data_IF_220386678246
#
_entry.id   IF_220386678246
#
_cell.length_a   1.000
_cell.length_b   1.000
_cell.length_c   1.000
_cell.angle_alpha   90.00
_cell.angle_beta   90.00
_cell.angle_gamma   90.00
#
_symmetry.space_group_name_H-M   'P 1'
#
loop_
_entity.id
_entity.type
_entity.pdbx_description
1 polymer ?
#
# COMPACT_ATOMS: atom_id res chain seq x y z
N UNK A 1 3.39 9.08 4.42
CA UNK A 1 4.62 9.03 5.01
C UNK A 1 5.59 9.25 4.54
N UNK A 2 5.98 8.41 3.41
CA UNK A 2 7.55 9.29 2.52
C UNK A 2 7.34 10.20 1.75
N UNK A 3 6.27 10.52 1.05
CA UNK A 3 6.34 11.60 0.37
C UNK A 3 6.12 13.12 1.05
N UNK A 4 5.60 12.90 2.27
CA UNK A 4 5.61 13.75 3.52
C UNK A 4 6.93 14.73 3.70
N UNK A 5 7.81 13.44 4.02
CA UNK A 5 9.04 13.31 4.81
C UNK A 5 10.17 14.16 3.04
N UNK A 6 9.67 13.56 2.03
CA UNK A 6 10.55 14.22 0.96
C UNK A 6 10.00 15.57 0.62
N UNK A 7 8.71 16.14 0.79
CA UNK A 7 8.52 17.47 0.69
C UNK A 7 8.95 18.13 1.79
N UNK A 8 8.98 17.79 2.73
CA UNK A 8 9.43 18.55 4.05
C UNK A 8 11.12 18.55 3.85
N UNK A 9 11.74 17.65 3.14
CA UNK A 9 13.35 17.86 2.95
C UNK A 9 13.59 18.67 1.95
N UNK A 10 13.39 18.84 0.94
CA UNK A 10 13.45 19.86 0.12
C UNK A 10 13.23 21.06 -0.20
N UNK A 11 12.15 21.52 1.08
CA UNK A 11 11.51 22.56 1.03
C UNK A 11 10.93 22.96 0.20
N UNK A 12 9.82 21.77 -0.95
CA UNK A 12 9.13 22.31 -1.72
C UNK A 12 7.48 22.91 -1.53
N UNK A 13 7.34 23.37 -0.62
CA UNK A 13 5.88 23.83 -0.32
C UNK A 13 6.18 24.56 1.35
N UNK A 14 5.38 25.74 1.40
CA UNK A 14 5.37 26.79 2.43
C UNK A 14 4.56 26.65 3.65
N UNK A 15 3.24 25.62 2.89
CA UNK A 15 2.61 24.81 3.77
C UNK A 15 2.23 23.62 3.75
N UNK A 16 2.30 22.78 4.22
CA UNK A 16 1.77 21.20 4.41
C UNK A 16 0.52 21.26 5.28
N UNK A 17 -0.32 20.20 4.76
CA UNK A 17 -1.23 19.72 5.52
C UNK A 17 -1.69 18.28 5.13
N UNK A 18 -1.50 17.28 6.46
CA UNK A 18 -1.95 16.27 6.25
C UNK A 18 -3.12 15.76 6.41
N UNK A 19 -3.85 15.00 6.08
CA UNK A 19 -5.49 14.85 6.67
C UNK A 19 -5.33 13.10 6.21
N UNK A 20 -5.49 12.66 7.26
CA UNK A 20 -5.65 10.60 7.70
C UNK A 20 -7.05 10.51 8.45
N UNK A 21 -7.56 9.76 8.06
CA UNK A 21 -8.58 8.91 9.14
C UNK A 21 -7.75 8.24 10.61
N UNK A 22 -6.82 8.12 10.00
CA UNK A 22 -5.60 6.69 10.89
C UNK A 22 -4.98 7.79 11.85
N UNK A 23 -5.25 7.67 12.92
CA UNK A 23 -4.63 8.60 13.86
C UNK A 23 -2.67 8.55 13.51
N UNK A 24 -1.78 9.85 13.43
CA UNK A 24 -0.88 9.30 13.60
C UNK A 24 -0.01 8.52 14.25
N UNK A 25 -0.07 8.82 15.64
CA UNK A 25 0.42 8.11 16.55
C UNK A 25 0.41 6.58 16.62
N UNK A 26 -0.80 5.88 15.73
CA UNK A 26 -0.62 4.39 15.20
C UNK A 26 -0.10 3.92 14.03
N UNK A 27 0.41 5.18 12.97
CA UNK A 27 1.65 5.49 12.15
C UNK A 27 2.66 4.64 12.94
N UNK A 28 3.72 3.60 12.43
CA UNK A 28 4.91 3.43 13.10
C UNK A 28 5.97 3.89 12.18
N UNK A 29 5.66 5.57 12.56
CA UNK A 29 7.03 6.65 12.21
C UNK A 29 8.28 6.27 12.71
N UNK A 30 9.58 5.96 11.56
CA UNK A 30 11.06 6.03 11.94
C UNK A 30 11.04 7.45 12.31
N UNK A 31 12.59 7.60 13.19
CA UNK A 31 12.80 8.88 13.35
C UNK A 31 12.78 9.80 12.17
N UNK A 32 13.19 9.75 11.26
CA UNK A 32 13.24 10.58 9.85
C UNK A 32 11.71 11.11 9.69
N UNK A 33 10.89 10.34 9.58
CA UNK A 33 9.48 10.80 9.02
C UNK A 33 8.91 11.34 10.52
N UNK A 34 8.88 11.08 11.81
CA UNK A 34 9.07 11.34 12.95
C UNK A 34 9.10 13.34 12.69
N UNK A 35 10.31 13.51 12.28
CA UNK A 35 10.99 14.80 12.49
C UNK A 35 10.46 15.37 11.76
N UNK A 36 9.82 14.83 10.27
CA UNK A 36 9.44 15.59 9.21
C UNK A 36 7.74 15.71 9.55
N UNK A 37 7.13 14.82 10.00
CA UNK A 37 5.90 15.10 10.86
C UNK A 37 5.83 15.92 11.56
N UNK A 38 6.79 16.06 12.92
CA UNK A 38 6.74 17.50 13.91
C UNK A 38 6.48 19.08 13.02
N UNK A 39 7.10 19.11 11.84
CA UNK A 39 7.20 20.19 10.76
C UNK A 39 6.15 20.78 9.72
N UNK A 40 4.64 19.89 10.19
CA UNK A 40 3.35 19.94 9.29
C UNK A 40 2.22 19.63 10.35
N UNK A 41 1.29 20.24 9.71
CA UNK A 41 -0.07 19.83 10.10
C UNK A 41 -0.77 18.95 9.58
N UNK A 42 -1.34 18.32 10.56
CA UNK A 42 -1.77 16.95 10.71
C UNK A 42 -3.15 17.02 11.76
N UNK A 43 -4.39 16.13 10.15
CA UNK A 43 -5.39 16.12 10.67
C UNK A 43 -6.17 15.05 11.00
N UNK A 44 -6.73 15.02 11.86
CA UNK A 44 -7.36 13.49 11.95
C UNK A 44 -9.21 13.32 11.38
N UNK A 45 -8.98 13.70 9.63
CA UNK A 45 -10.71 14.07 8.85
C UNK A 45 -10.46 12.96 8.13
N UNK A 46 -11.91 12.78 7.47
CA UNK A 46 -12.05 12.17 6.32
C UNK A 46 -12.10 12.90 5.00
N UNK A 47 -12.01 14.31 5.14
CA UNK A 47 -12.43 15.16 4.07
C UNK A 47 -11.37 16.92 4.68
N UNK A 48 -10.56 16.46 2.88
CA UNK A 48 -9.64 17.51 3.16
C UNK A 48 -10.70 18.90 2.98
N UNK A 49 -11.07 20.14 4.26
CA UNK A 49 -11.51 21.06 4.26
C UNK A 49 -10.54 22.24 5.18
N UNK A 50 -10.74 23.43 4.25
CA UNK A 50 -10.32 24.72 4.72
C UNK A 50 -11.53 25.45 5.17
N UNK A 51 -12.26 25.56 7.23
CA UNK A 51 -12.99 26.09 7.23
C UNK A 51 -13.16 27.58 6.77
N UNK A 52 -11.73 28.26 6.44
CA UNK A 52 -11.39 29.84 6.97
C UNK A 52 -11.52 30.51 5.40
N UNK A 53 -12.24 29.57 4.51
CA UNK A 53 -12.80 30.06 2.78
C UNK A 53 -11.22 29.33 2.21
N UNK A 54 -9.87 29.50 2.46
CA UNK A 54 -8.55 29.39 1.96
C UNK A 54 -8.55 28.34 1.52
N UNK A 55 -7.21 28.11 0.63
CA UNK A 55 -7.08 26.90 -0.68
C UNK A 55 -5.87 26.58 -0.54
N UNK A 56 -5.59 25.54 -1.56
CA UNK A 56 -4.35 24.78 -1.52
C UNK A 56 -3.53 25.15 -3.11
N UNK A 57 -2.03 25.06 -3.23
CA UNK A 57 -2.46 25.35 -4.86
C UNK A 57 -2.52 23.88 -5.41
N UNK A 58 -1.86 22.80 -4.67
CA UNK A 58 -1.32 21.31 -4.82
C UNK A 58 -2.78 20.56 -4.12
N UNK A 59 -3.23 19.56 -3.99
CA UNK A 59 -3.84 18.41 -3.69
C UNK A 59 -3.40 17.44 -4.23
N UNK A 60 -3.25 16.51 -3.02
CA UNK A 60 -2.95 15.16 -3.57
C UNK A 60 -3.87 14.30 -2.68
N UNK A 61 -4.61 12.94 -3.70
CA UNK A 61 -5.28 12.64 -2.70
C UNK A 61 -4.47 10.82 -2.63
N UNK A 62 -4.29 10.77 -1.88
CA UNK A 62 -3.24 9.40 -1.43
C UNK A 62 -4.35 8.28 -0.64
N UNK A 63 -5.28 8.69 -0.48
CA UNK A 63 -5.92 7.85 0.44
C UNK A 63 -6.58 6.72 -0.49
N UNK A 64 -6.27 5.22 0.23
CA UNK A 64 -7.21 4.23 -0.47
C UNK A 64 -7.81 3.20 0.60
N UNK A 65 -8.50 2.35 0.18
CA UNK A 65 -8.65 1.00 0.98
C UNK A 65 -7.85 0.31 0.88
N UNK A 66 -6.89 0.01 0.97
CA UNK A 66 -5.21 -0.93 0.65
C UNK A 66 -6.06 -2.91 1.69
N UNK A 67 -7.13 -3.35 1.80
CA UNK A 67 -7.81 -4.35 2.20
C UNK A 67 -8.55 -5.06 1.27
N UNK A 68 -8.19 -5.73 0.76
CA UNK A 68 -8.84 -6.41 -0.23
C UNK A 68 -9.65 -7.04 0.32
N UNK A 69 -11.16 -8.32 -0.15
CA UNK A 69 -11.92 -8.79 0.44
C UNK A 69 -12.90 -7.57 0.97
N UNK A 70 -13.17 -6.46 0.81
CA UNK A 70 -14.61 -5.90 1.39
C UNK A 70 -15.55 -5.93 1.19
N UNK A 71 -17.01 -5.61 1.37
CA UNK A 71 -18.06 -5.51 1.02
C UNK A 71 -17.84 -4.21 -0.18
N UNK A 72 -18.78 -4.22 -0.92
CA UNK A 72 -19.18 -3.33 -2.07
C UNK A 72 -19.11 -1.71 -1.32
N UNK A 73 -19.80 -2.16 -0.61
CA UNK A 73 -20.28 -0.35 0.11
C UNK A 73 -19.22 0.03 0.65
N UNK A 74 -17.98 -0.57 1.38
CA UNK A 74 -16.74 -0.23 2.00
C UNK A 74 -15.84 0.60 0.71
N UNK A 75 -15.75 -0.24 -0.38
CA UNK A 75 -15.25 0.41 -1.64
C UNK A 75 -15.94 2.22 -1.92
N UNK A 76 -17.02 1.46 -2.20
CA UNK A 76 -18.20 2.76 -2.58
C UNK A 76 -17.52 3.72 -1.50
N UNK A 77 -17.89 3.66 -0.18
CA UNK A 77 -17.64 5.02 0.78
C UNK A 77 -15.99 5.17 0.53
N UNK A 78 -15.09 4.00 0.62
CA UNK A 78 -13.64 4.82 0.81
C UNK A 78 -12.94 4.86 -0.02
N UNK A 79 -13.49 4.57 -1.47
CA UNK A 79 -12.64 4.85 -2.39
C UNK A 79 -13.18 5.50 -3.83
N UNK A 80 -14.50 4.96 -4.05
CA UNK A 80 -15.34 6.16 -4.82
C UNK A 80 -15.34 7.47 -4.31
N UNK A 81 -16.47 7.38 -3.01
CA UNK A 81 -17.26 8.92 -2.84
C UNK A 81 -16.40 9.54 -1.97
N UNK A 82 -15.30 9.06 -1.91
CA UNK A 82 -13.91 9.52 -1.08
C UNK A 82 -13.84 10.62 -2.09
N UNK A 83 -13.22 9.68 -3.24
CA UNK A 83 -12.53 10.84 -4.56
C UNK A 83 -13.39 11.14 -5.08
N UNK A 84 -14.05 10.96 -5.50
CA UNK A 84 -15.35 12.61 -5.66
C UNK A 84 -15.77 13.62 -4.88
N UNK A 85 -15.38 13.28 -3.71
CA UNK A 85 -15.95 14.80 -2.83
C UNK A 85 -14.56 14.86 -2.64
N UNK A 86 -13.15 14.69 -2.70
CA UNK A 86 -12.02 15.13 -2.83
C UNK A 86 -11.86 16.64 -3.87
N UNK A 87 -12.18 15.86 -5.21
CA UNK A 87 -12.81 16.37 -6.22
C UNK A 87 -12.96 17.43 -7.02
N UNK A 88 -14.50 17.40 -6.25
CA UNK A 88 -15.49 18.40 -6.18
C UNK A 88 -15.20 19.45 -5.15
N UNK A 89 -15.06 19.06 -3.77
CA UNK A 89 -14.00 20.28 -3.37
C UNK A 89 -12.63 21.26 -3.38
N UNK A 90 -11.88 20.17 -4.40
CA UNK A 90 -10.83 21.14 -5.17
C UNK A 90 -11.18 22.01 -6.46
N UNK A 91 -11.95 21.29 -7.23
CA UNK A 91 -12.64 22.23 -7.99
C UNK A 91 -13.25 23.12 -7.71
N UNK A 92 -13.75 23.35 -6.44
CA UNK A 92 -14.74 24.14 -6.08
C UNK A 92 -13.75 25.13 -5.61
N UNK A 93 -12.89 24.96 -5.12
CA UNK A 93 -11.65 25.68 -4.52
C UNK A 93 -10.67 26.73 -5.70
N UNK A 94 -10.45 26.00 -6.98
CA UNK A 94 -9.81 25.97 -7.92
C UNK A 94 -8.31 25.57 -7.35
N UNK A 95 -8.02 24.45 -7.17
CA UNK A 95 -6.72 24.31 -6.61
C UNK A 95 -5.87 24.00 -8.53
N UNK A 96 -4.82 24.63 -8.40
CA UNK A 96 -4.10 24.74 -9.75
C UNK A 96 -3.99 22.75 -10.36
N UNK A 97 -3.21 22.46 -8.83
CA UNK A 97 -2.82 21.33 -9.13
C UNK A 97 -4.00 19.98 -8.62
N UNK A 98 -4.72 19.28 -9.05
CA UNK A 98 -5.26 17.73 -8.16
C UNK A 98 -4.74 16.54 -8.53
N UNK A 99 -3.71 15.76 -8.15
CA UNK A 99 -3.60 14.46 -8.15
C UNK A 99 -4.10 13.23 -7.76
N UNK A 100 -4.75 12.47 -8.12
CA UNK A 100 -5.20 11.17 -8.07
C UNK A 100 -4.29 10.01 -7.92
N UNK A 101 -4.06 9.22 -7.02
CA UNK A 101 -3.14 8.09 -6.86
C UNK A 101 -3.92 7.16 -6.99
N UNK A 102 -3.48 6.27 -8.25
CA UNK A 102 -4.79 5.04 -8.17
C UNK A 102 -3.68 3.84 -8.41
N UNK A 103 -4.26 2.71 -8.66
CA UNK A 103 -3.60 1.24 -8.31
C UNK A 103 -3.16 0.88 -10.33
N UNK A 104 -2.39 0.93 -10.48
CA UNK A 104 -2.45 0.20 -11.93
C UNK A 104 -3.19 -0.99 -12.07
N UNK A 105 -3.62 -1.82 -10.99
CA UNK A 105 -4.46 -2.98 -11.12
C UNK A 105 -5.97 -3.04 -11.78
N UNK A 106 -6.38 -1.04 -11.97
CA UNK A 106 -7.65 -0.91 -12.22
C UNK A 106 -7.36 -1.34 -13.83
N UNK A 107 -6.02 -1.21 -14.80
CA UNK A 107 -6.04 -1.10 -15.65
C UNK A 107 -6.22 -2.56 -16.42
N UNK A 108 -6.68 -2.51 -17.48
CA UNK A 108 -6.52 -3.84 -18.46
C UNK A 108 -5.23 -4.25 -18.65
N UNK A 109 -4.65 -5.01 -18.35
CA UNK A 109 -3.28 -5.86 -19.16
C UNK A 109 -3.59 -5.72 -20.47
N UNK A 110 -2.93 -5.09 -21.86
CA UNK A 110 -2.62 -5.58 -23.38
C UNK A 110 -1.81 -6.93 -23.03
N UNK A 111 -2.56 -8.55 -22.92
CA UNK A 111 -2.59 -9.63 -22.76
C UNK A 111 -0.31 -9.38 -22.64
N UNK A 112 -0.51 -10.42 -20.84
CA UNK A 112 1.12 -10.53 -20.63
C UNK A 112 0.92 -12.46 -21.30
N UNK A 113 1.50 -12.42 -22.45
CA UNK A 113 1.38 -14.05 -22.65
C UNK A 113 2.95 -14.26 -22.23
N UNK A 114 3.88 -13.22 -21.43
CA UNK A 114 5.26 -13.90 -21.84
C UNK A 114 6.31 -14.02 -20.87
N UNK A 115 5.21 -13.76 -19.58
CA UNK A 115 6.52 -13.28 -18.15
C UNK A 115 6.92 -14.20 -17.96
N UNK A 116 6.29 -15.62 -18.26
CA UNK A 116 6.65 -16.75 -17.85
C UNK A 116 8.34 -17.75 -18.51
N UNK A 117 8.69 -16.82 -19.30
CA UNK A 117 9.62 -17.30 -20.74
C UNK A 117 10.97 -16.67 -19.80
N UNK A 118 11.03 -15.66 -19.67
CA UNK A 118 12.24 -14.90 -18.54
C UNK A 118 12.52 -14.79 -17.30
N UNK A 119 11.81 -15.60 -16.60
CA UNK A 119 12.50 -15.62 -14.90
C UNK A 119 12.86 -17.42 -14.80
N UNK A 120 12.74 -18.02 -16.22
CA UNK A 120 13.54 -19.47 -15.95
C UNK A 120 12.74 -20.65 -15.34
N UNK A 121 11.25 -20.14 -14.67
CA UNK A 121 10.64 -21.39 -13.62
C UNK A 121 9.91 -22.32 -14.48
N UNK A 122 10.74 -22.89 -15.39
CA UNK A 122 9.82 -23.98 -15.68
C UNK A 122 9.87 -25.08 -15.06
N UNK A 123 9.91 -24.91 -13.56
CA UNK A 123 9.16 -26.18 -12.73
C UNK A 123 8.45 -26.74 -11.72
N UNK A 124 7.92 -25.36 -11.11
CA UNK A 124 6.81 -25.00 -10.20
C UNK A 124 5.26 -24.47 -11.02
N UNK A 125 5.10 -24.31 -12.14
CA UNK A 125 4.43 -23.52 -12.83
C UNK A 125 3.08 -25.00 -13.52
N UNK A 126 3.65 -26.29 -13.42
CA UNK A 126 3.07 -27.49 -13.29
C UNK A 126 2.12 -27.90 -11.69
N UNK A 127 2.02 -27.38 -11.07
CA UNK A 127 0.69 -26.95 -9.81
C UNK A 127 -0.77 -26.35 -10.71
N UNK A 128 -1.23 -27.39 -10.86
CA UNK A 128 -2.97 -27.10 -11.80
C UNK A 128 -3.76 -26.22 -10.90
N UNK A 129 -3.30 -24.90 -11.16
CA UNK A 129 -3.89 -23.73 -11.20
C UNK A 129 -4.66 -23.22 -12.26
N UNK A 130 -5.97 -23.45 -12.51
CA UNK A 130 -7.05 -23.15 -13.13
C UNK A 130 -7.19 -23.68 -14.34
N UNK A 131 -7.37 -24.50 -14.85
CA UNK A 131 -8.29 -24.55 -16.34
C UNK A 131 -9.01 -25.90 -16.19
N UNK A 132 -10.15 -25.79 -15.36
CA UNK A 132 -11.12 -26.64 -15.16
C UNK A 132 -12.38 -26.05 -14.83
N UNK A 133 -13.17 -25.31 -15.80
CA UNK A 133 -14.89 -24.77 -15.59
C UNK A 133 -15.33 -25.95 -14.68
N UNK A 134 -15.64 -25.52 -13.24
CA UNK A 134 -15.78 -26.74 -11.95
C UNK A 134 -17.19 -26.79 -12.29
N UNK A 135 -16.96 -28.13 -12.83
CA UNK A 135 -17.64 -28.92 -12.61
C UNK A 135 -18.19 -29.37 -10.92
N UNK A 136 -18.97 -29.08 -10.30
CA UNK A 136 -19.57 -29.31 -8.87
C UNK A 136 -18.76 -30.28 -8.94
N UNK A 137 -18.30 -30.67 -7.38
CA UNK A 137 -17.45 -31.29 -6.50
C UNK A 137 -16.02 -31.26 -6.67
N UNK A 138 -15.31 -30.46 -5.94
CA UNK A 138 -14.05 -30.95 -5.28
C UNK A 138 -13.84 -29.79 -4.41
N UNK A 139 -14.45 -29.88 -3.20
CA UNK A 139 -14.67 -28.81 -2.10
C UNK A 139 -13.66 -28.98 -0.74
N UNK A 140 -12.26 -29.84 -1.06
CA UNK A 140 -11.49 -29.88 -0.13
C UNK A 140 -10.24 -29.26 0.26
N UNK A 141 -9.97 -28.36 -1.02
CA UNK A 141 -9.01 -26.97 -0.56
C UNK A 141 -9.04 -25.82 -1.06
N UNK A 142 -9.86 -24.92 -0.46
CA UNK A 142 -10.35 -23.70 -0.94
C UNK A 142 -9.16 -23.00 -0.37
N UNK A 143 -8.54 -21.69 -0.37
CA UNK A 143 -7.50 -20.68 0.34
C UNK A 143 -8.17 -20.49 1.63
N UNK A 144 -9.31 -19.96 1.52
CA UNK A 144 -9.84 -19.77 2.96
C UNK A 144 -9.64 -20.66 4.04
N UNK A 145 -9.78 -22.10 3.44
CA UNK A 145 -9.67 -23.36 4.07
C UNK A 145 -8.36 -22.83 4.80
N UNK A 146 -7.15 -22.57 4.05
CA UNK A 146 -5.83 -22.45 4.69
C UNK A 146 -5.88 -21.33 5.78
N UNK A 147 -6.41 -20.31 5.12
CA UNK A 147 -6.40 -19.12 6.43
C UNK A 147 -6.79 -19.73 7.34
N UNK A 148 -8.06 -20.06 7.61
CA UNK A 148 -8.98 -20.85 9.04
C UNK A 148 -7.77 -21.35 10.03
N UNK A 149 -6.97 -22.17 8.99
CA UNK A 149 -5.57 -22.91 9.72
C UNK A 149 -4.10 -22.24 10.14
N UNK A 150 -4.09 -21.29 9.76
CA UNK A 150 -2.93 -20.28 9.73
C UNK A 150 -3.20 -19.23 10.75
N UNK A 151 -4.64 -18.82 10.66
CA UNK A 151 -4.98 -17.59 11.76
C UNK A 151 -5.03 -17.99 13.42
N UNK A 152 -5.26 -19.29 13.53
CA UNK A 152 -5.19 -20.36 14.70
C UNK A 152 -3.83 -20.07 15.83
N UNK A 153 -3.06 -20.69 14.56
CA UNK A 153 -1.44 -20.89 15.20
C UNK A 153 -0.87 -19.62 15.29
N UNK A 154 -0.93 -18.57 14.25
CA UNK A 154 -0.66 -16.86 14.46
C UNK A 154 -0.85 -16.72 15.71
N UNK A 155 -2.50 -16.73 16.22
CA UNK A 155 -2.76 -15.64 16.96
C UNK A 155 -2.54 -16.20 18.42
N UNK A 156 -2.03 -17.64 18.53
CA UNK A 156 -2.04 -18.41 19.34
C UNK A 156 -0.12 -17.73 19.57
N UNK A 157 0.40 -18.42 18.72
CA UNK A 157 2.43 -17.32 18.46
C UNK A 157 2.45 -15.98 19.06
N UNK A 158 1.62 -15.04 18.49
CA UNK A 158 1.11 -13.50 19.19
C UNK A 158 0.89 -13.49 20.47
N UNK A 159 0.03 -14.82 21.07
CA UNK A 159 -0.69 -14.19 22.37
C UNK A 159 0.48 -14.70 23.07
N UNK A 160 1.08 -16.10 23.10
CA UNK A 160 2.09 -16.64 23.92
C UNK A 160 3.70 -16.48 23.56
N UNK A 161 3.90 -14.64 22.58
CA UNK A 161 5.40 -14.24 22.67
C UNK A 161 5.08 -13.20 23.56
N UNK A 162 5.98 -12.93 24.56
CA UNK A 162 5.95 -12.21 25.31
C UNK A 162 6.64 -11.04 25.22
N UNK A 163 7.08 -11.30 23.91
CA UNK A 163 8.04 -9.95 22.87
C UNK A 163 7.39 -9.27 21.99
N UNK A 164 6.37 -10.00 21.42
CA UNK A 164 5.41 -8.90 20.23
C UNK A 164 4.10 -9.05 20.63
N UNK A 165 4.40 -7.56 20.99
CA UNK A 165 2.73 -6.84 21.57
C UNK A 165 1.97 -6.60 20.54
N UNK A 166 2.47 -5.92 19.71
CA UNK A 166 1.38 -6.32 18.27
C UNK A 166 2.74 -6.10 16.97
N UNK A 167 1.44 -7.05 15.75
CA UNK A 167 2.02 -6.27 14.25
C UNK A 167 1.33 -6.44 13.61
N UNK A 168 1.59 -5.40 12.22
CA UNK A 168 1.29 -5.01 11.34
C UNK A 168 0.59 -6.01 10.13
N UNK A 169 1.35 -7.51 10.34
CA UNK A 169 1.39 -8.82 9.72
C UNK A 169 0.05 -9.74 9.53
N UNK A 170 -0.19 -10.36 8.88
CA UNK A 170 -0.90 -10.84 8.57
C UNK A 170 -0.63 -11.96 8.13
N UNK A 171 -1.73 -13.24 8.21
CA UNK A 171 -1.27 -14.60 7.67
C UNK A 171 -2.51 -14.61 6.82
N UNK A 172 -3.35 -14.15 6.81
CA UNK A 172 -4.43 -14.24 6.26
C UNK A 172 -4.52 -13.77 4.58
N UNK A 173 -4.50 -14.25 3.52
CA UNK A 173 -4.34 -13.93 1.89
C UNK A 173 -5.98 -14.35 1.56
N UNK A 174 -5.42 -12.77 0.92
CA UNK A 174 -7.28 -12.86 0.13
C UNK A 174 -6.98 -13.37 -1.18
N UNK A 175 -8.88 -13.64 -1.90
CA UNK A 175 -8.21 -14.42 -2.89
C UNK A 175 -7.84 -13.99 -3.96
N UNK A 176 -8.31 -11.86 -4.36
CA UNK A 176 -7.88 -11.41 -5.30
C UNK A 176 -6.69 -11.19 -5.50
N UNK A 177 -5.50 -11.56 -4.44
CA UNK A 177 -4.26 -11.84 -4.49
C UNK A 177 -3.60 -13.32 -5.21
N UNK A 178 -5.09 -13.55 -5.46
CA UNK A 178 -4.11 -15.14 -6.34
C UNK A 178 -5.25 -14.85 -7.83
N UNK A 179 -5.47 -13.53 -8.01
CA UNK A 179 -5.79 -13.68 -9.30
C UNK A 179 -4.36 -13.52 -10.50
N UNK A 180 -4.84 -13.35 -11.87
CA UNK A 180 -3.41 -13.18 -12.49
C UNK A 180 -4.07 -11.14 -12.73
N UNK A 181 -3.16 -10.88 -11.58
CA UNK A 181 -3.12 -9.45 -11.61
C UNK A 181 -1.81 -8.73 -12.25
N UNK A 182 -1.70 -7.93 -12.94
CA UNK A 182 -0.36 -7.49 -13.76
C UNK A 182 0.13 -6.25 -12.50
N UNK A 183 1.54 -7.32 -12.33
CA UNK A 183 2.27 -6.62 -10.92
C UNK A 183 3.00 -5.19 -11.46
N UNK A 184 2.88 -5.03 -12.59
CA UNK A 184 3.74 -3.59 -13.20
C UNK A 184 3.18 -2.73 -14.30
N UNK A 185 3.44 -1.56 -14.59
CA UNK A 185 2.50 -1.22 -15.46
C UNK A 185 3.89 -0.34 -16.30
N UNK A 186 4.06 -0.07 -17.60
CA UNK A 186 5.04 0.74 -18.56
C UNK A 186 5.14 1.94 -18.10
N UNK A 187 5.93 1.84 -17.25
CA UNK A 187 6.61 3.69 -17.23
C UNK A 187 7.35 4.52 -18.40
N UNK A 188 7.42 3.88 -19.45
CA UNK A 188 8.00 4.90 -20.79
C UNK A 188 7.37 6.43 -21.30
N UNK A 189 6.14 6.21 -21.08
CA UNK A 189 5.30 7.31 -21.10
C UNK A 189 5.67 8.62 -20.03
N UNK A 190 5.72 8.22 -18.98
CA UNK A 190 5.89 9.16 -17.95
C UNK A 190 7.65 10.00 -18.09
N UNK A 191 8.27 8.66 -18.34
CA UNK A 191 9.84 9.18 -18.57
C UNK A 191 10.19 9.79 -19.67
N UNK A 192 9.92 10.08 -20.57
CA UNK A 192 9.54 10.42 -21.83
C UNK A 192 9.32 11.68 -21.78
N UNK A 193 7.90 11.73 -21.64
CA UNK A 193 6.69 13.06 -21.38
C UNK A 193 7.58 14.08 -20.45
N UNK A 194 7.66 13.26 -18.99
CA UNK A 194 8.15 14.54 -18.02
C UNK A 194 9.34 14.81 -17.99
N UNK A 195 10.33 13.65 -17.95
CA UNK A 195 12.09 14.02 -18.23
C UNK A 195 12.06 12.87 -16.48
N UNK A 196 11.04 12.44 -16.05
CA UNK A 196 11.36 11.79 -14.71
C UNK A 196 12.30 10.61 -14.43
N UNK A 197 13.07 10.69 -13.81
CA UNK A 197 14.00 9.61 -14.01
C UNK A 197 14.14 9.09 -11.73
N UNK A 198 13.55 7.53 -12.31
CA UNK A 198 13.74 6.82 -11.09
C UNK A 198 15.36 7.09 -10.45
N UNK A 199 14.92 7.27 -9.35
CA UNK A 199 16.34 7.16 -8.17
C UNK A 199 16.48 5.95 -8.10
N UNK A 200 15.71 4.60 -8.22
CA UNK A 200 16.17 2.99 -8.12
C UNK A 200 15.45 2.96 -9.12
N UNK A 201 16.28 2.75 -9.88
CA UNK A 201 15.69 2.42 -11.38
C UNK A 201 15.53 0.87 -10.99
N UNK A 202 16.02 -0.54 -10.77
CA UNK A 202 15.86 -1.77 -10.19
C UNK A 202 16.04 -1.81 -8.99
N UNK A 203 15.28 -2.76 -8.55
CA UNK A 203 15.29 -3.66 -7.00
C UNK A 203 16.35 -4.05 -6.69
N UNK A 204 17.52 -3.62 -5.84
CA UNK A 204 18.26 -4.24 -5.24
C UNK A 204 18.29 -4.68 -4.02
N UNK A 205 19.86 -5.78 -3.44
CA UNK A 205 19.99 -6.02 -2.13
C UNK A 205 20.20 -4.91 -1.38
N UNK A 206 20.86 -3.74 -1.93
CA UNK A 206 21.31 -2.87 -0.71
C UNK A 206 19.81 -2.07 -0.53
N UNK A 207 18.89 -1.71 -1.43
CA UNK A 207 17.82 -1.00 -1.02
C UNK A 207 16.64 -1.96 -0.23
N UNK A 208 17.04 -3.72 -0.60
CA UNK A 208 15.98 -4.54 0.53
C UNK A 208 16.83 -4.25 1.89
N UNK A 209 17.67 -4.28 1.84
CA UNK A 209 18.69 -4.73 3.51
C UNK A 209 18.16 -2.62 3.63
N UNK A 210 18.11 -1.75 3.14
CA UNK A 210 17.65 -0.53 3.44
C UNK A 210 16.36 -0.28 4.46
N UNK A 211 15.54 -0.97 3.58
CA UNK A 211 13.48 -1.35 3.78
C UNK A 211 13.40 -2.30 5.03
N UNK A 212 14.52 -3.30 5.02
CA UNK A 212 14.15 -4.48 6.59
C UNK A 212 15.12 -3.69 7.65
N UNK A 213 16.17 -2.39 7.49
CA UNK A 213 16.51 -1.62 8.55
C UNK A 213 16.02 -0.69 8.91
N UNK A 214 14.49 -0.53 8.23
CA UNK A 214 13.52 0.33 8.75
C UNK A 214 12.68 -0.44 9.73
N UNK A 215 12.38 -1.63 9.26
CA UNK A 215 11.38 -2.50 9.92
C UNK A 215 12.07 -2.73 11.33
N UNK A 216 13.41 -2.89 11.94
CA UNK A 216 14.07 -2.87 12.76
C UNK A 216 13.80 -2.04 13.50
N UNK A 217 14.70 -1.17 13.29
CA UNK A 217 14.13 0.28 13.82
C UNK A 217 12.76 0.66 14.91
N UNK A 218 11.66 0.33 13.82
CA UNK A 218 10.57 0.66 14.32
C UNK A 218 9.63 -0.75 15.27
N UNK A 219 11.10 -1.66 15.61
CA UNK A 219 10.70 -2.66 16.12
C UNK A 219 9.43 -4.08 15.17
N UNK A 220 9.38 -3.52 14.62
CA UNK A 220 8.12 -4.69 13.46
C UNK A 220 9.33 -5.69 12.68
N UNK A 221 10.57 -5.82 13.00
CA UNK A 221 11.58 -6.47 11.98
C UNK A 221 11.42 -7.92 13.21
N UNK A 222 11.53 -9.50 12.91
CA UNK A 222 12.43 -9.92 14.20
C UNK A 222 13.76 -10.11 14.54
N UNK A 223 14.21 -10.15 15.81
CA UNK A 223 15.53 -9.97 15.89
C UNK A 223 16.00 -11.33 16.09
N UNK A 224 17.67 -10.99 15.85
CA UNK A 224 18.26 -12.47 15.99
C UNK A 224 18.48 -13.18 17.38
N UNK A 225 17.73 -14.59 16.73
CA UNK A 225 17.63 -15.59 18.73
C UNK A 225 18.15 -15.21 19.37
N UNK A 226 19.70 -15.00 18.71
CA UNK A 226 20.35 -14.80 19.76
C UNK A 226 20.34 -14.01 21.27
N UNK A 227 19.42 -12.79 20.75
CA UNK A 227 19.47 -11.09 21.23
C UNK A 227 17.91 -11.26 21.49
N UNK A 228 17.12 -12.41 22.04
CA UNK A 228 16.26 -12.80 22.31
C UNK A 228 16.94 -13.37 24.05
N UNK A 229 17.92 -13.76 24.20
CA UNK A 229 18.47 -14.29 25.36
C UNK A 229 18.64 -13.15 26.22
#
# INVERSE_FOLDING_TARGET
RNFITYLVENDFASEIRVVDKVLLITAALNPKQREAFSKVEVWQKDLVDREDGSSYDYVFNLAAETKYSQIEKVYEERVYTLSVRNAEEAARRNVKVYVEVSTAEIYQSDKVSNLFEYLGVKALAKIDLYDKNPSKEDDKAKPWTINDKHMGPWTTFIRDSKKIKNTPLTPYVDKELLCNNPLSVDGTKITVETGFQYEVPEVTDEKLVEMIEDFKVIGWWPKEPEEYV
#
